data_IF_441396720818
#
_entry.id   IF_441396720818
#
_cell.length_a   1.000
_cell.length_b   1.000
_cell.length_c   1.000
_cell.angle_alpha   90.00
_cell.angle_beta   90.00
_cell.angle_gamma   90.00
#
_symmetry.space_group_name_H-M   'P 1'
#
loop_
_entity.id
_entity.type
_entity.pdbx_description
1 polymer ?
#
# COMPACT_ATOMS: atom_id res chain seq x y z
N UNK A 1 -3.75 10.65 -10.26
CA UNK A 1 -4.06 11.61 -11.09
C UNK A 1 -3.88 10.25 -12.49
N UNK A 2 -4.22 9.51 -12.39
CA UNK A 2 -4.07 8.11 -13.51
C UNK A 2 -4.37 8.42 -14.85
N UNK A 3 -3.68 8.83 -15.88
CA UNK A 3 -3.83 8.47 -17.68
C UNK A 3 -4.39 7.62 -17.81
N UNK A 4 -5.31 8.14 -19.03
CA UNK A 4 -5.71 6.56 -19.39
C UNK A 4 -4.91 5.78 -20.57
N UNK A 5 -4.50 4.75 -20.07
CA UNK A 5 -3.80 4.10 -21.27
C UNK A 5 -4.18 4.06 -22.29
N UNK A 6 -3.82 3.92 -23.28
CA UNK A 6 -4.23 3.95 -24.28
C UNK A 6 -4.94 2.64 -24.65
N UNK A 7 -5.68 2.24 -25.42
CA UNK A 7 -6.72 0.76 -25.58
C UNK A 7 -5.81 -0.11 -26.41
N UNK A 8 -6.14 -1.64 -25.86
CA UNK A 8 -4.82 -2.50 -26.44
C UNK A 8 -4.70 -2.65 -27.92
N UNK A 9 -6.13 -2.16 -28.35
CA UNK A 9 -6.22 -2.11 -29.84
C UNK A 9 -5.05 -1.13 -30.39
N UNK A 10 -5.04 0.32 -29.96
CA UNK A 10 -4.31 1.00 -30.59
C UNK A 10 -2.75 0.91 -30.22
N UNK A 11 -2.47 0.04 -29.12
CA UNK A 11 -1.27 -0.39 -28.95
C UNK A 11 -0.46 -1.75 -30.18
N UNK A 12 -1.39 -2.24 -30.30
CA UNK A 12 -1.41 -3.46 -31.26
C UNK A 12 -0.89 -3.23 -32.60
N UNK A 13 -2.18 -1.86 -33.06
CA UNK A 13 -2.31 -1.65 -34.05
C UNK A 13 -0.96 -0.75 -34.59
N UNK A 14 -0.30 0.54 -33.17
CA UNK A 14 0.74 0.78 -33.56
C UNK A 14 1.92 -0.12 -34.26
N UNK A 15 2.45 -1.26 -32.92
CA UNK A 15 2.90 -2.19 -33.08
C UNK A 15 2.91 -2.82 -34.44
N UNK A 16 1.82 -2.98 -34.93
CA UNK A 16 1.68 -3.84 -36.30
C UNK A 16 2.34 -3.10 -37.33
N UNK A 17 1.71 -1.69 -36.97
CA UNK A 17 2.21 -0.75 -38.16
C UNK A 17 3.48 -0.74 -38.17
N UNK A 18 4.42 -0.58 -36.83
CA UNK A 18 6.10 -0.58 -37.03
C UNK A 18 6.74 -2.22 -37.77
N UNK A 19 6.01 -3.17 -37.36
CA UNK A 19 6.08 -4.14 -38.37
C UNK A 19 6.06 -4.27 -39.60
N UNK A 20 5.08 -3.83 -39.64
CA UNK A 20 4.62 -3.74 -41.89
C UNK A 20 5.64 -2.94 -42.10
N UNK A 21 5.84 -1.63 -41.77
CA UNK A 21 7.12 -0.92 -41.96
C UNK A 21 8.27 -1.45 -41.68
N UNK A 22 8.92 -2.37 -40.96
CA UNK A 22 10.47 -2.55 -41.18
C UNK A 22 9.96 -3.87 -42.13
N UNK A 23 8.92 -4.75 -42.35
CA UNK A 23 8.88 -5.65 -43.44
C UNK A 23 8.76 -5.07 -44.95
N UNK A 24 8.09 -3.80 -44.63
CA UNK A 24 8.33 -3.13 -46.29
C UNK A 24 10.22 -2.54 -46.15
N UNK A 25 10.67 -1.88 -45.33
CA UNK A 25 11.48 -1.67 -45.48
C UNK A 25 12.80 -2.50 -46.08
N UNK A 26 13.11 -3.52 -45.72
CA UNK A 26 13.69 -5.09 -45.96
C UNK A 26 13.54 -5.43 -47.55
N UNK A 27 12.08 -5.85 -47.88
CA UNK A 27 11.36 -6.24 -48.92
C UNK A 27 11.50 -5.56 -50.27
N UNK A 28 11.31 -4.18 -49.85
CA UNK A 28 10.86 -3.27 -51.23
C UNK A 28 12.63 -2.84 -51.76
N UNK A 29 13.43 -2.62 -51.28
CA UNK A 29 14.68 -2.53 -51.61
C UNK A 29 15.35 -3.65 -52.55
N UNK A 30 14.77 -4.79 -52.55
CA UNK A 30 14.94 -6.49 -53.01
C UNK A 30 13.89 -6.58 -54.44
N UNK A 31 13.05 -5.42 -54.50
CA UNK A 31 11.98 -5.47 -55.80
C UNK A 31 10.87 -6.48 -55.34
N UNK A 32 10.94 -7.29 -53.95
CA UNK A 32 10.36 -8.25 -53.86
C UNK A 32 8.57 -8.05 -53.41
N UNK A 33 7.74 -8.07 -53.89
CA UNK A 33 6.30 -8.11 -53.47
C UNK A 33 6.20 -8.68 -52.07
N UNK A 34 5.59 -8.44 -51.34
CA UNK A 34 4.83 -9.06 -49.67
C UNK A 34 4.43 -10.18 -50.15
N UNK A 35 4.73 -11.67 -49.43
CA UNK A 35 4.31 -12.65 -49.65
C UNK A 35 3.35 -13.31 -48.50
N UNK A 36 2.73 -13.81 -48.32
CA UNK A 36 1.64 -14.29 -47.68
C UNK A 36 2.64 -14.29 -46.36
N UNK A 37 3.18 -14.92 -46.25
CA UNK A 37 4.31 -14.69 -44.97
C UNK A 37 4.43 -13.52 -44.59
N UNK A 38 5.08 -12.26 -45.04
CA UNK A 38 4.59 -11.72 -44.15
C UNK A 38 3.32 -10.51 -43.82
N UNK A 39 2.23 -11.08 -44.77
CA UNK A 39 1.23 -10.96 -43.96
C UNK A 39 0.88 -11.71 -42.75
N UNK A 40 1.18 -12.70 -42.59
CA UNK A 40 0.78 -13.74 -41.45
C UNK A 40 1.48 -12.80 -40.25
N UNK A 41 3.40 -12.35 -40.99
CA UNK A 41 3.90 -11.95 -39.51
C UNK A 41 3.43 -11.20 -39.14
N UNK A 42 2.87 -9.77 -39.63
CA UNK A 42 2.38 -8.52 -39.42
C UNK A 42 1.10 -9.13 -38.72
N UNK A 43 -0.14 -10.18 -39.17
CA UNK A 43 -0.98 -10.33 -37.98
C UNK A 43 -0.83 -11.03 -37.12
N UNK A 44 0.55 -12.02 -36.74
CA UNK A 44 0.46 -12.60 -35.87
C UNK A 44 1.22 -11.83 -34.71
N UNK A 45 1.98 -10.69 -35.09
CA UNK A 45 2.93 -9.71 -34.33
C UNK A 45 1.44 -8.46 -33.87
N UNK A 46 0.20 -8.53 -34.32
CA UNK A 46 -1.27 -7.54 -33.92
C UNK A 46 -1.39 -8.38 -32.82
N UNK A 47 -1.88 -9.73 -33.16
CA UNK A 47 -2.24 -10.72 -32.21
C UNK A 47 -1.67 -11.02 -31.23
N UNK A 48 -0.56 -10.89 -30.96
CA UNK A 48 0.33 -11.45 -29.72
C UNK A 48 0.53 -9.97 -28.93
N UNK A 49 0.81 -9.27 -29.38
CA UNK A 49 0.52 -7.94 -28.71
C UNK A 49 -0.70 -7.57 -28.60
N UNK A 50 -1.93 -7.33 -28.80
CA UNK A 50 -3.20 -7.64 -28.57
C UNK A 50 -3.87 -7.99 -27.53
N UNK A 51 -3.13 -9.82 -27.67
CA UNK A 51 -3.53 -11.05 -26.69
C UNK A 51 -2.59 -10.60 -25.38
N UNK A 52 -1.22 -10.17 -25.68
CA UNK A 52 -0.88 -9.66 -24.08
C UNK A 52 -1.47 -8.31 -23.41
N UNK A 53 -1.21 -7.64 -24.05
CA UNK A 53 -2.00 -6.50 -23.63
C UNK A 53 -3.30 -6.45 -22.95
N UNK A 54 -3.73 -7.39 -23.20
CA UNK A 54 -5.66 -7.73 -22.50
C UNK A 54 -5.50 -8.79 -21.38
N UNK A 55 -4.58 -9.58 -21.20
CA UNK A 55 -4.48 -10.18 -20.76
C UNK A 55 -3.64 -9.16 -19.51
N UNK A 56 -2.47 -8.65 -19.65
CA UNK A 56 -2.04 -7.82 -18.11
C UNK A 56 -3.08 -6.87 -17.67
N UNK A 57 -3.43 -5.89 -18.53
CA UNK A 57 -5.22 -5.20 -18.24
C UNK A 57 -5.71 -5.64 -16.95
N UNK A 58 -6.45 -6.92 -17.69
CA UNK A 58 -7.47 -7.94 -17.13
C UNK A 58 -6.21 -8.36 -15.65
N UNK A 59 -4.71 -8.38 -15.44
CA UNK A 59 -4.31 -8.67 -14.54
C UNK A 59 -4.27 -7.70 -13.36
N UNK A 60 -3.62 -6.52 -13.90
CA UNK A 60 -3.80 -5.07 -13.23
C UNK A 60 -5.31 -4.72 -12.75
N UNK A 61 -6.05 -4.97 -12.94
CA UNK A 61 -7.53 -4.83 -13.17
C UNK A 61 -8.02 -5.80 -11.89
N UNK A 62 -7.54 -6.72 -11.14
CA UNK A 62 -7.98 -7.66 -10.95
C UNK A 62 -6.72 -7.62 -10.07
N UNK A 63 -5.66 -7.06 -10.09
CA UNK A 63 -4.54 -6.60 -8.90
C UNK A 63 -5.19 -5.45 -7.91
N UNK A 64 -5.94 -4.41 -8.76
CA UNK A 64 -6.23 -3.00 -8.55
C UNK A 64 -7.47 -3.45 -7.47
N UNK A 65 -8.35 -4.39 -8.27
CA UNK A 65 -9.46 -4.77 -7.07
C UNK A 65 -8.96 -5.71 -6.03
N UNK A 66 -8.25 -5.93 -5.88
CA UNK A 66 -7.57 -7.17 -4.99
C UNK A 66 -7.02 -5.62 -3.67
N UNK A 67 -6.20 -4.83 -4.05
CA UNK A 67 -5.91 -3.91 -3.39
C UNK A 67 -6.43 -3.04 -3.09
N UNK A 68 -7.52 -2.58 -3.42
CA UNK A 68 -9.22 -1.40 -2.87
C UNK A 68 -9.64 -2.60 -1.93
N UNK A 69 -10.17 -3.81 -2.26
CA UNK A 69 -10.93 -4.91 -1.22
C UNK A 69 -9.81 -4.68 -0.02
N UNK A 70 -8.75 -5.18 0.24
CA UNK A 70 -7.78 -4.77 0.99
C UNK A 70 -7.73 -3.98 2.30
N UNK A 71 -7.98 -2.90 1.08
CA UNK A 71 -7.73 -1.57 1.78
C UNK A 71 -9.02 -0.93 2.74
N UNK A 72 -10.22 -1.66 2.33
CA UNK A 72 -11.82 -1.30 2.83
C UNK A 72 -11.72 -2.02 4.35
N UNK A 73 -10.86 -2.38 4.07
CA UNK A 73 -11.13 -3.61 6.05
C UNK A 73 -9.74 -2.91 7.08
N UNK A 74 -10.05 -2.40 7.87
CA UNK A 74 -9.32 -2.29 8.94
C UNK A 74 -9.60 -2.86 10.28
N UNK A 75 -8.58 -3.78 10.97
CA UNK A 75 -8.51 -4.29 12.15
C UNK A 75 -8.16 -3.13 13.51
N UNK A 76 -9.44 -3.47 14.22
CA UNK A 76 -9.39 -2.97 15.48
C UNK A 76 -7.91 -3.28 16.79
N UNK A 77 -7.58 -2.05 17.24
CA UNK A 77 -6.21 -2.77 18.27
C UNK A 77 -6.65 -3.47 19.19
N UNK A 78 -6.85 -4.17 19.32
CA UNK A 78 -7.20 -5.67 20.12
C UNK A 78 -5.76 -6.56 20.42
N UNK A 79 -6.36 -7.24 21.33
CA UNK A 79 -4.77 -7.85 21.76
C UNK A 79 -3.52 -6.95 22.14
N UNK A 80 -3.36 -5.80 22.51
CA UNK A 80 -2.49 -5.08 22.94
C UNK A 80 -2.25 -4.73 23.96
N UNK A 81 -0.69 -4.23 24.31
CA UNK A 81 -0.44 -3.94 25.80
C UNK A 81 0.64 -2.51 25.79
N UNK A 82 -0.66 -1.85 26.35
CA UNK A 82 0.20 -0.33 26.31
C UNK A 82 1.22 0.10 27.13
N UNK A 83 2.31 0.72 26.75
CA UNK A 83 3.47 1.10 27.31
C UNK A 83 3.86 2.41 27.54
N UNK A 84 3.60 2.96 26.44
CA UNK A 84 3.20 4.73 26.73
C UNK A 84 2.09 4.97 26.48
N UNK A 85 1.69 6.15 27.01
CA UNK A 85 0.63 6.65 26.19
C UNK A 85 -0.54 6.72 26.60
N UNK A 86 -1.98 7.45 26.13
CA UNK A 86 -3.08 6.89 26.10
C UNK A 86 -3.26 5.32 25.31
N UNK A 87 -4.39 4.70 26.04
CA UNK A 87 -5.28 3.69 25.07
C UNK A 87 -5.67 4.24 23.68
N UNK A 88 -5.79 3.58 22.38
CA UNK A 88 -6.22 4.35 21.57
C UNK A 88 -6.52 2.91 20.79
N UNK A 89 -8.04 3.69 20.10
CA UNK A 89 -8.83 2.53 19.26
C UNK A 89 -9.18 3.12 17.86
N UNK A 90 -9.09 2.54 16.72
CA UNK A 90 -9.60 2.92 15.36
C UNK A 90 -11.19 3.23 15.78
N UNK A 91 -11.44 4.65 15.05
CA UNK A 91 -13.01 4.99 15.77
C UNK A 91 -13.24 5.49 14.30
N UNK A 92 -14.47 5.77 13.81
CA UNK A 92 -15.32 6.48 12.68
C UNK A 92 -15.18 7.94 13.47
N UNK A 93 -14.43 8.82 11.99
CA UNK A 93 -14.62 10.00 11.98
C UNK A 93 -12.89 10.63 12.87
N UNK A 94 -12.27 9.55 12.78
CA UNK A 94 -10.75 9.60 13.34
C UNK A 94 -9.56 9.35 12.30
N UNK A 95 -8.60 10.05 11.86
CA UNK A 95 -7.66 9.62 11.36
C UNK A 95 -6.72 8.99 12.37
N UNK A 96 -6.43 7.37 11.72
CA UNK A 96 -5.19 6.62 12.92
C UNK A 96 -4.28 6.73 11.87
N UNK A 97 -2.88 7.45 12.41
CA UNK A 97 -1.46 6.98 12.04
C UNK A 97 -0.85 5.44 12.90
N UNK A 98 -0.74 4.71 12.25
CA UNK A 98 -0.33 3.65 12.42
C UNK A 98 1.39 2.56 12.05
N UNK A 99 2.27 2.96 13.11
CA UNK A 99 3.38 2.68 12.78
C UNK A 99 3.88 1.42 13.32
N UNK A 100 4.27 0.58 12.39
CA UNK A 100 4.85 -0.77 13.36
C UNK A 100 6.87 -0.81 13.21
N UNK A 101 7.48 -0.88 14.33
CA UNK A 101 8.71 -0.94 14.65
C UNK A 101 9.14 -2.02 15.47
N UNK A 102 10.32 -1.86 15.34
CA UNK A 102 11.82 -2.94 15.87
C UNK A 102 12.48 -1.98 16.66
N UNK A 103 12.91 -1.72 17.92
CA UNK A 103 13.54 -1.13 18.82
C UNK A 103 15.09 -1.71 17.89
N UNK A 104 15.45 -2.57 17.83
CA UNK A 104 16.89 -2.97 17.46
C UNK A 104 17.44 -2.60 16.27
N UNK A 105 16.46 -2.23 15.23
CA UNK A 105 16.81 -1.72 13.93
C UNK A 105 17.34 0.02 14.10
N UNK A 106 17.96 0.26 13.05
CA UNK A 106 18.71 1.77 13.18
C UNK A 106 17.05 2.16 12.10
N UNK A 107 16.91 1.83 11.21
CA UNK A 107 15.39 2.30 10.01
C UNK A 107 14.46 2.65 11.29
N UNK A 108 14.32 1.82 12.09
CA UNK A 108 13.02 1.51 13.13
C UNK A 108 12.71 3.11 14.06
N UNK A 109 14.29 2.89 14.25
CA UNK A 109 14.43 3.72 15.50
C UNK A 109 14.54 5.19 14.82
N UNK A 110 15.13 5.28 13.64
CA UNK A 110 14.73 6.85 12.56
C UNK A 110 13.35 6.71 12.36
N UNK A 111 12.75 5.95 12.15
CA UNK A 111 11.37 6.01 11.82
C UNK A 111 10.59 6.81 12.94
N UNK A 112 10.38 5.95 14.29
CA UNK A 112 10.06 6.82 15.73
C UNK A 112 9.98 8.48 15.97
N UNK A 113 11.39 8.77 15.53
CA UNK A 113 11.97 9.96 15.02
C UNK A 113 10.88 10.35 14.04
N UNK A 114 10.85 10.63 12.55
CA UNK A 114 10.11 10.73 11.80
C UNK A 114 8.45 11.13 12.59
N UNK A 115 8.08 9.92 13.14
CA UNK A 115 7.01 9.74 13.35
C UNK A 115 6.72 10.51 14.83
N UNK A 116 7.26 10.83 15.57
CA UNK A 116 7.19 12.16 16.50
C UNK A 116 7.34 13.59 15.78
N UNK A 117 8.05 13.67 14.50
CA UNK A 117 7.78 14.85 14.09
C UNK A 117 6.76 15.33 13.31
N UNK A 118 6.38 14.53 12.39
CA UNK A 118 4.63 14.18 12.30
C UNK A 118 3.55 14.66 13.16
N UNK A 119 3.91 13.86 14.05
CA UNK A 119 2.64 13.87 15.16
C UNK A 119 2.92 15.19 15.66
N UNK A 120 4.06 16.26 15.71
CA UNK A 120 4.46 17.44 16.61
C UNK A 120 3.88 18.33 15.20
N UNK A 121 4.08 18.10 13.88
CA UNK A 121 3.31 18.88 13.01
C UNK A 121 2.17 18.34 12.70
N UNK A 122 1.37 17.90 12.90
CA UNK A 122 -0.01 17.39 12.54
C UNK A 122 -0.56 17.38 14.28
N UNK A 123 -1.37 18.35 14.68
CA UNK A 123 -1.90 18.81 15.84
C UNK A 123 -3.35 18.65 16.00
N UNK A 124 -3.99 18.02 14.64
CA UNK A 124 -5.37 18.43 14.62
C UNK A 124 -6.22 17.18 15.55
N UNK A 125 -7.74 17.34 16.10
CA UNK A 125 -7.82 16.60 17.22
C UNK A 125 -8.14 15.54 16.88
N UNK A 126 -8.95 15.57 15.31
CA UNK A 126 -9.21 13.93 14.69
C UNK A 126 -8.13 13.31 14.14
N UNK A 127 -7.06 13.20 14.43
CA UNK A 127 -5.75 12.70 14.17
C UNK A 127 -5.06 12.00 15.37
N UNK A 128 -4.92 10.77 15.72
CA UNK A 128 -4.28 9.95 16.41
C UNK A 128 -2.83 9.44 16.09
N UNK A 129 -2.15 9.15 16.33
CA UNK A 129 -0.79 8.75 16.12
C UNK A 129 -0.27 7.24 17.20
N UNK A 130 -0.14 6.46 16.80
CA UNK A 130 0.20 5.22 17.25
C UNK A 130 1.32 4.06 17.02
N UNK A 131 2.09 3.30 17.73
CA UNK A 131 3.38 2.59 17.14
C UNK A 131 2.72 1.52 17.89
N UNK A 132 2.93 0.06 17.01
CA UNK A 132 3.36 -1.28 17.54
C UNK A 132 4.22 -2.02 17.23
N UNK A 133 4.82 -2.68 18.15
CA UNK A 133 5.62 -3.74 18.21
C UNK A 133 5.68 -4.93 18.79
N UNK A 134 6.17 -5.82 18.23
CA UNK A 134 6.23 -7.30 18.80
C UNK A 134 7.18 -7.83 19.73
N UNK A 135 7.87 -6.72 20.12
CA UNK A 135 8.73 -7.27 20.87
C UNK A 135 8.19 -6.95 22.94
N UNK A 136 9.11 -8.21 23.05
CA UNK A 136 8.59 -7.95 24.86
C UNK A 136 8.78 -6.90 25.43
N UNK A 137 7.96 -7.00 26.30
CA UNK A 137 8.35 -5.37 27.55
C UNK A 137 9.83 -5.64 27.91
N UNK A 138 10.33 -7.03 27.79
CA UNK A 138 11.83 -7.16 29.12
C UNK A 138 12.73 -6.63 27.77
N UNK A 139 12.53 -6.57 26.32
CA UNK A 139 13.01 -5.93 25.32
C UNK A 139 13.02 -4.76 24.97
N UNK A 140 12.03 -4.41 25.11
CA UNK A 140 11.98 -2.52 25.56
C UNK A 140 12.53 -1.84 26.61
N UNK A 141 12.55 -2.51 27.70
CA UNK A 141 13.42 -1.89 28.83
C UNK A 141 15.31 -2.13 28.47
N UNK A 142 15.60 -3.29 28.03
CA UNK A 142 16.62 -3.33 27.16
C UNK A 142 16.98 -2.53 26.76
N UNK A 143 16.38 -1.87 25.41
CA UNK A 143 16.55 -0.66 24.57
C UNK A 143 16.77 0.15 25.10
N UNK A 144 15.89 0.42 26.41
CA UNK A 144 16.24 2.15 27.44
C UNK A 144 17.66 2.26 27.64
N UNK A 145 17.85 0.55 28.11
CA UNK A 145 19.67 1.13 28.87
C UNK A 145 20.55 0.62 27.44
N UNK A 146 20.18 -0.64 26.78
CA UNK A 146 21.74 -0.71 25.94
C UNK A 146 21.74 0.73 24.89
N UNK A 147 19.86 1.23 24.64
CA UNK A 147 19.92 1.92 23.32
C UNK A 147 20.93 3.43 23.40
N UNK A 148 20.76 3.18 24.77
CA UNK A 148 21.45 4.81 24.73
C UNK A 148 22.65 5.56 23.92
N UNK A 149 23.39 4.06 23.75
CA UNK A 149 24.52 4.82 22.51
C UNK A 149 24.41 4.53 20.91
N UNK A 150 23.22 4.63 20.96
CA UNK A 150 22.96 4.51 19.47
C UNK A 150 22.29 5.99 18.79
N UNK A 151 22.57 6.44 17.99
CA UNK A 151 22.45 7.73 17.62
C UNK A 151 21.21 8.37 16.94
N UNK A 152 20.41 7.42 16.99
CA UNK A 152 18.70 7.80 16.83
C UNK A 152 18.26 7.40 18.12
N UNK A 153 18.87 7.28 19.72
CA UNK A 153 18.22 6.80 20.48
C UNK A 153 17.67 7.54 21.04
N UNK A 154 16.52 7.70 21.83
CA UNK A 154 15.19 8.30 22.22
C UNK A 154 14.82 7.57 23.10
N UNK A 155 14.35 7.76 24.12
CA UNK A 155 13.82 6.74 25.18
C UNK A 155 12.09 7.12 25.37
N UNK A 156 11.46 5.91 24.75
CA UNK A 156 9.70 5.68 24.59
C UNK A 156 9.16 6.87 25.18
N UNK A 157 9.30 6.92 26.42
CA UNK A 157 8.35 7.87 26.99
C UNK A 157 8.18 9.48 26.90
N UNK A 158 9.29 9.61 25.93
CA UNK A 158 9.57 11.07 25.43
C UNK A 158 8.78 11.06 24.62
N UNK A 159 8.28 10.54 23.77
CA UNK A 159 7.56 10.80 22.45
C UNK A 159 6.15 10.78 22.93
N UNK A 160 5.49 11.56 22.38
CA UNK A 160 3.91 12.21 21.91
C UNK A 160 2.95 11.60 21.20
N UNK A 161 3.21 10.21 21.26
CA UNK A 161 2.00 9.44 20.47
C UNK A 161 2.60 8.05 21.83
N UNK A 162 1.01 7.54 21.61
CA UNK A 162 0.85 6.23 22.46
C UNK A 162 1.69 4.86 21.91
N UNK A 163 2.38 4.09 22.20
CA UNK A 163 3.35 2.98 22.23
C UNK A 163 2.69 1.92 22.80
N UNK A 164 2.40 0.59 22.01
CA UNK A 164 2.03 -0.84 22.52
C UNK A 164 2.94 -1.92 21.98
N UNK A 165 2.61 -3.18 23.00
CA UNK A 165 3.26 -4.37 22.48
C UNK A 165 1.85 -5.26 22.29
N UNK A 166 2.16 -5.96 20.60
CA UNK A 166 0.92 -6.58 20.20
C UNK A 166 1.70 -7.87 19.66
N UNK A 167 0.83 -9.40 20.01
CA UNK A 167 1.31 -10.44 19.98
C UNK A 167 1.53 -11.48 19.04
N UNK A 168 1.17 -10.12 17.07
CA UNK A 168 0.89 -11.17 15.93
C UNK A 168 -0.10 -10.91 15.59
N UNK A 169 -1.24 -10.64 16.02
CA UNK A 169 -2.15 -10.25 15.17
C UNK A 169 -2.20 -9.11 14.56
N UNK A 170 -1.62 -7.56 15.05
CA UNK A 170 -1.48 -6.95 13.83
C UNK A 170 -0.77 -7.10 12.81
N UNK A 171 0.11 -7.33 13.17
CA UNK A 171 1.43 -7.53 11.91
C UNK A 171 1.18 -8.45 10.96
N UNK A 172 0.10 -9.13 10.79
CA UNK A 172 -0.70 -10.33 10.46
C UNK A 172 -1.57 -9.70 9.68
N UNK A 173 -2.46 -8.95 10.34
CA UNK A 173 -3.65 -8.22 9.28
C UNK A 173 -3.29 -6.76 8.56
N UNK A 174 -1.95 -6.61 9.22
CA UNK A 174 -1.53 -5.05 8.28
C UNK A 174 -0.44 -5.41 7.31
N UNK A 175 0.55 -5.96 7.75
CA UNK A 175 2.01 -6.23 7.41
C UNK A 175 2.29 -7.41 6.91
N UNK A 176 0.98 -8.99 6.38
CA UNK A 176 1.65 -10.26 5.97
C UNK A 176 0.16 -9.26 5.10
N UNK A 177 -1.02 -9.75 5.48
CA UNK A 177 -2.04 -9.01 4.53
C UNK A 177 -1.90 -7.99 3.16
N UNK A 178 -0.79 -7.25 3.56
CA UNK A 178 0.16 -6.36 2.75
C UNK A 178 1.12 -6.93 2.05
N UNK A 179 1.01 -8.41 1.71
CA UNK A 179 2.69 -8.67 1.27
C UNK A 179 3.58 -8.00 1.51
N UNK A 180 4.06 -7.01 2.73
CA UNK A 180 4.65 -6.49 3.05
C UNK A 180 5.75 -7.58 3.88
N UNK A 181 7.06 -7.23 4.24
CA UNK A 181 7.82 -8.31 5.00
C UNK A 181 9.15 -7.98 5.68
N UNK A 182 8.98 -6.30 5.88
CA UNK A 182 9.89 -6.18 6.54
C UNK A 182 9.73 -4.77 7.82
N UNK A 183 10.24 -4.20 8.46
CA UNK A 183 9.98 -3.42 9.54
C UNK A 183 11.00 -1.90 9.00
N UNK A 184 10.51 -0.63 9.32
CA UNK A 184 9.62 0.02 9.73
C UNK A 184 8.18 -0.31 8.99
N UNK A 185 6.80 -0.13 9.20
CA UNK A 185 5.96 0.31 8.36
C UNK A 185 4.98 1.07 8.95
N UNK A 186 4.20 1.76 7.76
CA UNK A 186 3.26 2.80 8.76
C UNK A 186 1.94 2.65 7.66
N UNK A 187 1.28 2.77 8.41
CA UNK A 187 -0.57 3.06 7.35
C UNK A 187 -1.56 3.95 8.05
N UNK A 188 -2.00 4.73 6.83
CA UNK A 188 -2.76 5.83 7.23
C UNK A 188 -4.30 4.95 7.06
N UNK A 189 -5.06 5.09 8.36
CA UNK A 189 -6.18 4.84 8.60
C UNK A 189 -7.21 6.02 8.31
N UNK A 190 -7.83 6.08 7.41
CA UNK A 190 -8.93 7.05 7.02
C UNK A 190 -10.10 7.56 7.86
N UNK A 191 -11.12 8.52 8.17
CA UNK A 191 -12.38 8.55 9.48
C UNK A 191 -13.23 7.70 9.26
N UNK A 192 -13.41 6.82 7.74
CA UNK A 192 -13.95 6.33 7.39
C UNK A 192 -13.13 4.29 7.30
N UNK A 193 -12.71 4.32 8.67
CA UNK A 193 -11.99 2.54 8.80
C UNK A 193 -11.51 2.33 7.67
N UNK A 194 -10.70 2.70 6.41
CA UNK A 194 -10.33 2.49 5.12
C UNK A 194 -8.99 2.56 5.27
N UNK A 195 -7.93 1.72 4.95
CA UNK A 195 -6.63 2.31 4.47
C UNK A 195 -6.28 3.41 3.36
N UNK A 196 -6.26 4.45 3.82
CA UNK A 196 -6.23 5.37 2.84
C UNK A 196 -4.50 5.30 2.49
N UNK A 197 -3.41 4.95 3.03
CA UNK A 197 -1.86 4.74 2.21
C UNK A 197 -1.36 3.40 3.55
N UNK A 198 -0.56 2.87 3.07
CA UNK A 198 0.38 2.06 3.88
C UNK A 198 1.95 2.10 2.58
N UNK A 199 3.21 1.88 3.68
CA UNK A 199 4.55 1.89 3.01
C UNK A 199 5.45 1.85 3.93
N UNK A 200 6.92 2.58 3.55
CA UNK A 200 7.55 3.14 4.34
C UNK A 200 7.54 4.36 5.11
N UNK A 201 7.88 4.39 6.10
CA UNK A 201 7.78 5.60 6.58
C UNK A 201 8.79 7.30 6.77
N UNK A 202 9.73 6.22 5.66
CA UNK A 202 10.62 7.47 4.95
C UNK A 202 10.32 7.82 3.78
N UNK A 203 9.00 7.32 3.12
CA UNK A 203 8.00 7.77 1.89
C UNK A 203 7.66 9.08 1.83
N UNK A 204 7.59 10.24 0.77
CA UNK A 204 7.05 11.21 0.81
C UNK A 204 5.96 11.21 0.46
N UNK A 205 5.63 12.58 0.98
CA UNK A 205 3.75 12.86 0.68
C UNK A 205 3.14 12.30 1.71
N UNK A 206 3.54 11.36 3.34
CA UNK A 206 2.61 11.42 3.92
C UNK A 206 1.87 12.15 4.55
N UNK A 207 2.86 13.13 4.82
CA UNK A 207 1.79 14.36 5.62
C UNK A 207 1.11 14.84 5.09
N UNK A 208 0.96 14.98 3.51
CA UNK A 208 0.23 15.58 2.87
C UNK A 208 -1.11 14.33 2.89
N UNK A 209 -1.31 13.22 3.08
CA UNK A 209 -2.06 12.36 2.37
C UNK A 209 -2.81 12.02 3.92
N UNK A 210 -2.17 12.24 5.40
CA UNK A 210 -2.32 13.15 6.43
C UNK A 210 -3.64 14.06 6.40
N UNK A 211 -3.41 14.96 5.54
CA UNK A 211 -4.12 16.33 5.69
C UNK A 211 -4.59 15.98 5.36
N UNK A 212 -5.19 15.51 3.80
CA UNK A 212 -6.16 14.89 3.16
C UNK A 212 -7.34 14.34 3.56
N UNK A 213 -6.68 13.58 4.79
CA UNK A 213 -7.63 12.41 5.51
C UNK A 213 -8.38 13.38 6.35
N UNK A 214 -7.64 13.94 6.90
CA UNK A 214 -8.23 14.98 8.27
C UNK A 214 -9.26 15.71 7.69
N UNK A 215 -9.28 16.31 6.27
CA UNK A 215 -9.99 17.50 5.34
C UNK A 215 -11.05 16.58 5.08
N UNK A 216 -10.98 15.31 4.55
CA UNK A 216 -12.40 14.51 3.91
C UNK A 216 -13.29 14.79 4.94
N UNK A 217 -14.41 14.52 4.56
CA UNK A 217 -15.91 14.73 5.14
C UNK A 217 -16.18 13.87 6.61
N UNK A 218 -16.74 13.83 7.09
CA UNK A 218 -17.10 12.89 8.38
C UNK A 218 -18.14 12.24 8.09
N UNK A 219 -18.12 10.87 7.97
CA UNK A 219 -18.78 9.62 7.46
C UNK A 219 -19.87 9.19 8.94
N UNK A 220 -21.28 9.67 8.15
CA UNK A 220 -22.22 9.09 8.91
C UNK A 220 -21.88 7.50 9.39
N UNK A 221 -23.00 6.78 10.65
CA UNK A 221 -22.65 5.85 11.28
C UNK A 221 -23.45 4.81 10.05
N UNK A 222 -24.15 5.08 8.92
CA UNK A 222 -24.69 3.89 7.80
C UNK A 222 -24.06 3.81 6.92
N UNK A 223 -23.04 2.62 6.96
CA UNK A 223 -22.40 2.22 5.93
C UNK A 223 -23.00 1.20 5.50
N UNK A 224 -23.58 0.79 4.47
CA UNK A 224 -24.07 -0.35 3.84
C UNK A 224 -23.19 -1.52 4.03
N UNK A 225 -23.18 -3.04 4.36
CA UNK A 225 -22.49 -4.19 4.05
C UNK A 225 -22.45 -4.19 2.66
N UNK A 226 -21.27 -4.66 2.73
CA UNK A 226 -20.27 -5.32 1.27
C UNK A 226 -21.44 -6.31 1.13
N UNK A 227 -22.03 -6.65 -0.65
CA UNK A 227 -22.85 -7.29 -0.44
C UNK A 227 -21.94 -8.87 -0.20
N UNK A 228 -22.92 -9.37 0.62
CA UNK A 228 -22.50 -11.19 0.89
C UNK A 228 -21.98 -11.80 -0.46
N UNK A 229 -20.47 -12.30 -1.00
CA UNK A 229 -20.34 -13.22 -1.67
C UNK A 229 -21.41 -14.08 -1.85
N UNK A 230 -22.14 -14.25 -2.84
CA UNK A 230 -22.59 -15.51 -3.23
C UNK A 230 -22.27 -16.53 -2.98
N UNK A 231 -22.08 -17.38 -2.34
CA UNK A 231 -21.77 -18.84 -2.43
C UNK A 231 -21.77 -19.27 -3.94
N UNK A 232 -20.82 -20.06 -4.46
CA UNK A 232 -21.17 -20.34 -5.62
C UNK A 232 -21.04 -22.09 -5.55
N UNK A 233 -22.55 -22.33 -5.53
CA UNK A 233 -22.94 -23.83 -5.08
C UNK A 233 -22.72 -24.22 -6.04
N UNK A 234 -21.52 -25.37 -5.51
CA UNK A 234 -21.19 -26.85 -6.19
C UNK A 234 -22.13 -27.15 -6.35
N UNK A 235 -22.92 -27.59 -7.77
CA UNK A 235 -23.54 -28.57 -7.96
C UNK A 235 -22.48 -30.18 -7.98
N UNK A 236 -23.47 -30.82 -7.65
CA UNK A 236 -22.95 -32.52 -7.58
C UNK A 236 -22.13 -33.18 -9.48
#
# INVERSE_FOLDING_TARGET
MFKPSASAAAHALLLGGLGAWLTFAFTNPLGHEWSAKDYVFVLAVVAAVYYNRTKTMKYETLMQEQHFQKRQTTHALSRVEWVHGPAVQIELNKVTVLLFFGTWDAKSRAALQRFERLRKSITHQAVQFVALTQEKREELEAYEVKGRHASDFQELKQFSFSIAIEDGLMCKNYIVRFDLSSLPQLFIIGKDKTIAWYGSPSDTGIEETIRECIMADNVSSERPLPPASTECKKDK
#
